data_IF_941256829865
#
_entry.id   IF_941256829865
#
_cell.length_a   1.000
_cell.length_b   1.000
_cell.length_c   1.000
_cell.angle_alpha   90.00
_cell.angle_beta   90.00
_cell.angle_gamma   90.00
#
_symmetry.space_group_name_H-M   'P 1'
#
loop_
_entity.id
_entity.type
_entity.pdbx_description
1 polymer ?
#
# COMPACT_ATOMS: atom_id res chain seq x y z
N UNK A 1 -5.95 24.38 -8.46
CA UNK A 1 -5.41 23.67 -9.91
C UNK A 1 -6.70 22.78 -9.98
N UNK A 2 -7.64 22.37 -8.61
CA UNK A 2 -9.00 21.74 -9.74
C UNK A 2 -10.04 22.60 -10.35
N UNK A 3 -10.04 23.73 -9.86
CA UNK A 3 -10.79 25.02 -10.47
C UNK A 3 -10.01 25.51 -11.81
N UNK A 4 -8.60 25.55 -11.81
CA UNK A 4 -7.85 25.76 -13.15
C UNK A 4 -8.24 24.63 -14.30
N UNK A 5 -7.92 23.60 -13.54
CA UNK A 5 -8.34 22.45 -14.64
C UNK A 5 -9.63 21.81 -15.25
N UNK A 6 -10.70 22.00 -14.27
CA UNK A 6 -11.75 22.25 -14.42
C UNK A 6 -12.13 23.60 -15.52
N UNK A 7 -12.15 25.18 -15.09
CA UNK A 7 -12.03 25.81 -16.04
C UNK A 7 -12.22 25.54 -17.43
N UNK A 8 -10.01 24.80 -17.83
CA UNK A 8 -9.34 24.67 -18.80
C UNK A 8 -10.34 23.62 -20.08
N UNK A 9 -11.40 23.03 -18.78
CA UNK A 9 -12.42 21.74 -19.54
C UNK A 9 -13.65 22.20 -19.67
N UNK A 10 -14.04 22.77 -19.56
CA UNK A 10 -15.26 23.74 -19.74
C UNK A 10 -16.20 22.89 -18.57
N UNK A 11 -15.82 22.63 -17.50
CA UNK A 11 -16.58 21.49 -16.78
C UNK A 11 -17.06 22.19 -15.05
N UNK A 12 -17.37 21.75 -14.38
CA UNK A 12 -17.58 22.31 -12.86
C UNK A 12 -16.18 21.50 -12.05
N UNK A 13 -15.96 22.26 -11.18
CA UNK A 13 -14.86 21.50 -10.69
C UNK A 13 -15.01 19.98 -9.74
N UNK A 14 -16.51 20.12 -9.33
CA UNK A 14 -17.63 19.09 -8.95
C UNK A 14 -17.15 17.43 -9.62
N UNK A 15 -17.70 18.36 -11.30
CA UNK A 15 -18.07 16.67 -12.37
C UNK A 15 -16.32 16.78 -12.39
N UNK A 16 -15.28 17.38 -12.70
CA UNK A 16 -13.95 17.03 -12.76
C UNK A 16 -13.47 15.83 -11.46
N UNK A 17 -13.84 16.04 -10.41
CA UNK A 17 -13.16 15.54 -9.24
C UNK A 17 -13.90 14.37 -8.84
N UNK A 18 -15.24 14.05 -9.58
CA UNK A 18 -16.17 13.00 -9.52
C UNK A 18 -15.96 12.03 -10.60
N UNK A 19 -15.51 12.48 -11.94
CA UNK A 19 -15.20 11.39 -12.58
C UNK A 19 -13.50 10.96 -12.57
N UNK A 20 -12.88 11.82 -11.50
CA UNK A 20 -11.53 11.02 -10.96
C UNK A 20 -11.75 10.48 -10.13
N UNK A 21 -12.74 10.34 -9.17
CA UNK A 21 -12.91 9.46 -8.35
C UNK A 21 -13.31 8.21 -8.89
N UNK A 22 -14.42 7.95 -9.93
CA UNK A 22 -14.60 7.38 -10.85
C UNK A 22 -13.48 6.03 -11.47
N UNK A 23 -13.17 6.84 -11.65
CA UNK A 23 -11.75 6.20 -12.19
C UNK A 23 -10.91 5.48 -11.33
N UNK A 24 -10.49 5.79 -10.28
CA UNK A 24 -9.70 5.68 -9.26
C UNK A 24 -10.04 4.48 -8.81
N UNK A 25 -11.89 4.24 -8.41
CA UNK A 25 -12.55 3.45 -7.49
C UNK A 25 -12.57 2.27 -8.42
N UNK A 26 -13.10 2.43 -9.82
CA UNK A 26 -13.12 1.78 -10.68
C UNK A 26 -11.61 0.36 -10.93
N UNK A 27 -10.51 1.55 -11.49
CA UNK A 27 -9.17 0.76 -11.39
C UNK A 27 -9.08 -0.18 -9.95
N UNK A 28 -9.32 0.51 -8.79
CA UNK A 28 -9.43 0.09 -7.43
C UNK A 28 -10.18 -1.26 -7.44
N UNK A 29 -11.10 -1.60 -7.74
CA UNK A 29 -12.11 -2.56 -8.35
C UNK A 29 -11.71 -3.81 -8.90
N UNK A 30 -11.29 -3.35 -10.00
CA UNK A 30 -10.51 -3.94 -11.37
C UNK A 30 -8.69 -4.69 -10.46
N UNK A 31 -7.97 -3.82 -9.36
CA UNK A 31 -6.98 -4.80 -8.88
C UNK A 31 -7.94 -5.20 -7.88
N UNK A 32 -8.64 -5.82 -7.42
CA UNK A 32 -9.81 -6.33 -6.31
C UNK A 32 -9.09 -5.68 -4.55
N UNK A 33 -8.85 -4.51 -4.83
CA UNK A 33 -8.41 -3.67 -3.44
C UNK A 33 -9.90 -4.17 -2.35
N UNK A 34 -9.75 -4.58 -1.39
CA UNK A 34 -10.93 -4.75 -0.69
C UNK A 34 -11.02 -3.79 0.49
N UNK A 35 -11.40 -2.80 0.16
CA UNK A 35 -11.97 -1.40 0.88
C UNK A 35 -13.37 -1.30 1.16
N UNK A 36 -13.43 -1.25 2.48
CA UNK A 36 -14.89 -0.75 2.65
C UNK A 36 -15.29 0.31 2.69
N UNK A 37 -14.28 1.63 2.53
CA UNK A 37 -14.30 2.63 2.40
C UNK A 37 -14.07 3.79 1.41
N UNK A 38 -14.13 4.15 0.81
CA UNK A 38 -13.80 5.21 -0.20
C UNK A 38 -14.05 6.45 0.18
N UNK A 39 -13.26 7.58 1.04
CA UNK A 39 -13.90 8.92 1.40
C UNK A 39 -13.43 10.08 0.38
N UNK A 40 -14.30 10.95 0.72
CA UNK A 40 -13.76 12.15 -0.31
C UNK A 40 -14.14 13.09 0.46
N UNK A 41 -13.15 14.11 0.03
CA UNK A 41 -12.87 15.55 0.62
C UNK A 41 -14.29 16.38 0.21
N UNK A 42 -14.80 15.84 -1.10
CA UNK A 42 -15.86 16.36 -0.88
C UNK A 42 -17.44 16.27 -0.42
N UNK A 43 -17.57 15.15 0.07
CA UNK A 43 -18.60 14.57 0.94
C UNK A 43 -19.12 15.32 2.16
N UNK A 44 -20.51 15.40 2.08
CA UNK A 44 -20.88 16.32 3.18
C UNK A 44 -20.58 16.02 4.51
N UNK A 45 -20.31 14.56 5.22
CA UNK A 45 -20.03 14.82 6.41
C UNK A 45 -18.79 14.33 6.89
N UNK A 46 -17.67 14.68 5.57
CA UNK A 46 -16.21 15.11 5.50
C UNK A 46 -16.58 16.55 5.63
N UNK A 47 -16.63 17.29 5.12
CA UNK A 47 -16.93 19.05 5.17
C UNK A 47 -17.48 19.69 6.93
N UNK A 48 -18.18 18.39 7.06
CA UNK A 48 -19.00 19.10 8.22
C UNK A 48 -17.67 18.23 9.63
N UNK A 49 -17.38 17.51 9.37
CA UNK A 49 -16.21 16.80 10.45
C UNK A 49 -15.17 17.90 10.03
N UNK A 50 -14.33 18.17 9.20
CA UNK A 50 -13.49 19.27 9.01
C UNK A 50 -13.98 20.68 10.02
N UNK A 51 -14.92 20.96 9.60
CA UNK A 51 -15.19 22.16 10.30
C UNK A 51 -15.01 21.81 12.07
N UNK A 52 -16.06 20.77 12.28
CA UNK A 52 -15.98 20.41 13.99
C UNK A 52 -14.65 20.26 14.96
N UNK A 53 -13.77 19.47 13.78
CA UNK A 53 -12.42 19.36 14.24
C UNK A 53 -11.69 20.62 14.65
N UNK A 54 -12.07 21.78 13.45
CA UNK A 54 -11.21 23.27 13.72
C UNK A 54 -11.99 23.97 15.33
N UNK A 55 -13.46 23.66 15.20
CA UNK A 55 -13.70 24.40 16.39
C UNK A 55 -13.86 23.74 17.69
N UNK A 56 -13.25 22.51 17.77
CA UNK A 56 -12.95 21.23 18.49
C UNK A 56 -11.87 22.29 19.42
N UNK A 57 -11.05 22.22 18.56
CA UNK A 57 -9.28 22.93 18.43
C UNK A 57 -9.27 23.90 19.24
N UNK A 58 -10.49 25.25 18.10
CA UNK A 58 -10.67 26.37 18.91
C UNK A 58 -11.60 26.38 20.60
N UNK A 59 -12.01 25.28 20.74
CA UNK A 59 -12.64 25.29 22.14
C UNK A 59 -11.58 24.87 22.84
N UNK A 60 -10.89 24.26 22.50
CA UNK A 60 -10.12 23.21 23.79
C UNK A 60 -8.54 24.45 24.01
N UNK A 61 -7.87 25.12 22.96
CA UNK A 61 -7.18 25.58 22.91
C UNK A 61 -7.04 26.88 22.01
N UNK A 62 -8.25 27.97 22.63
CA UNK A 62 -8.10 29.14 21.78
C UNK A 62 -7.12 30.00 21.26
N UNK A 63 -6.22 29.91 22.17
CA UNK A 63 -4.77 30.18 21.46
C UNK A 63 -4.04 29.51 20.05
N UNK A 64 -4.64 28.42 19.98
CA UNK A 64 -3.78 28.00 18.83
C UNK A 64 -3.86 28.07 17.65
N UNK A 65 -4.99 28.95 17.19
CA UNK A 65 -5.46 29.61 15.94
C UNK A 65 -5.49 31.24 16.29
N UNK A 66 -4.62 32.04 15.44
CA UNK A 66 -4.52 33.47 15.42
C UNK A 66 -4.68 34.03 14.07
N UNK A 67 -4.59 35.29 14.20
CA UNK A 67 -4.57 35.82 12.55
C UNK A 67 -2.82 36.24 12.38
N UNK A 68 -2.47 36.35 11.12
CA UNK A 68 -0.99 36.67 10.85
C UNK A 68 -1.45 37.34 9.28
N UNK A 69 -0.53 38.38 9.04
CA UNK A 69 -0.07 38.41 7.59
C UNK A 69 1.13 38.14 7.28
N UNK A 70 0.93 37.76 5.74
CA UNK A 70 1.84 36.77 5.38
C UNK A 70 2.06 36.68 4.69
N UNK A 71 3.44 37.08 3.81
CA UNK A 71 4.03 37.63 2.53
C UNK A 71 4.93 36.66 2.40
N UNK A 72 5.11 36.22 0.96
CA UNK A 72 6.21 34.83 0.39
C UNK A 72 5.68 34.16 -0.43
N UNK A 73 6.92 33.53 -1.46
CA UNK A 73 6.31 33.19 -2.52
C UNK A 73 5.52 31.83 -2.13
N UNK A 74 4.05 31.79 -3.15
CA UNK A 74 3.86 30.47 -3.38
C UNK A 74 3.77 29.57 -4.56
N UNK A 75 3.93 28.38 -4.24
CA UNK A 75 4.15 27.39 -5.28
C UNK A 75 2.34 26.46 -5.43
N UNK A 76 1.96 26.78 -6.27
CA UNK A 76 0.42 26.27 -6.66
C UNK A 76 0.50 24.82 -7.06
N UNK A 77 1.77 24.37 -7.00
CA UNK A 77 2.06 23.25 -7.11
C UNK A 77 1.91 22.44 -6.01
N UNK A 78 2.54 22.85 -5.21
CA UNK A 78 2.43 22.38 -3.58
C UNK A 78 1.67 22.49 -2.75
N UNK A 79 0.35 23.64 -3.27
CA UNK A 79 -0.33 24.42 -2.35
C UNK A 79 0.17 25.30 -1.16
N UNK A 80 1.49 25.46 -1.16
CA UNK A 80 2.08 26.09 -0.16
C UNK A 80 3.43 26.84 -0.17
N UNK A 81 3.19 27.78 0.80
CA UNK A 81 4.65 28.86 0.97
C UNK A 81 5.59 27.85 0.83
N UNK A 82 6.90 28.37 0.32
CA UNK A 82 8.11 28.42 0.23
C UNK A 82 9.07 28.78 0.69
N UNK A 83 9.97 28.21 1.84
CA UNK A 83 11.12 28.89 2.37
C UNK A 83 12.16 29.00 1.47
N UNK A 84 12.99 29.78 1.93
CA UNK A 84 14.39 30.08 0.89
C UNK A 84 15.32 28.97 0.53
N UNK A 85 15.36 27.81 1.47
CA UNK A 85 15.65 26.33 1.45
C UNK A 85 14.71 25.39 0.38
N UNK A 86 13.75 25.82 -0.06
CA UNK A 86 12.65 25.37 -1.29
C UNK A 86 12.66 25.78 -2.46
N UNK A 87 13.24 26.82 -2.77
CA UNK A 87 13.63 27.87 -4.19
C UNK A 87 14.94 27.47 -4.41
N UNK A 88 14.49 26.70 -5.62
CA UNK A 88 15.89 27.12 -6.46
C UNK A 88 15.92 27.85 -7.56
N UNK A 89 17.08 28.47 -8.30
CA UNK A 89 16.51 29.36 -9.49
C UNK A 89 15.10 29.92 -9.55
N UNK A 90 14.58 30.63 -8.39
CA UNK A 90 13.56 31.18 -8.85
C UNK A 90 11.98 30.11 -8.49
N UNK A 91 12.07 29.05 -8.74
CA UNK A 91 11.44 27.76 -8.57
C UNK A 91 11.70 27.31 -7.65
N UNK A 92 10.33 26.13 -7.52
CA UNK A 92 9.77 25.24 -6.43
C UNK A 92 10.88 23.87 -6.96
N UNK A 93 11.43 23.49 -5.96
CA UNK A 93 12.30 22.43 -5.74
C UNK A 93 11.31 20.95 -6.73
N UNK A 94 10.58 21.03 -5.85
CA UNK A 94 9.53 19.47 -6.37
C UNK A 94 8.50 19.97 -7.78
N UNK A 95 8.32 21.64 -8.04
CA UNK A 95 7.68 21.69 -9.57
C UNK A 95 8.63 22.42 -10.21
N UNK A 96 9.57 22.17 -10.54
CA UNK A 96 10.78 23.14 -11.25
C UNK A 96 10.16 23.68 -12.45
N UNK A 97 9.34 23.63 -13.55
CA UNK A 97 8.39 23.83 -14.47
C UNK A 97 7.35 24.86 -14.48
N UNK A 98 6.80 25.20 -12.82
CA UNK A 98 5.71 26.68 -12.29
C UNK A 98 6.66 27.41 -12.10
N UNK A 99 6.39 28.67 -12.42
CA UNK A 99 6.63 30.02 -11.78
C UNK A 99 6.11 30.07 -10.26
N UNK A 100 6.89 30.73 -9.47
CA UNK A 100 6.69 31.11 -7.39
C UNK A 100 5.78 32.06 -8.23
N UNK A 101 4.66 32.25 -7.47
CA UNK A 101 4.25 33.78 -7.22
C UNK A 101 4.39 34.63 -5.86
N UNK A 102 4.18 35.63 -5.85
CA UNK A 102 4.27 35.97 -4.47
C UNK A 102 3.17 36.73 -3.84
N UNK A 103 2.59 36.33 -2.83
CA UNK A 103 1.55 36.35 -2.65
C UNK A 103 1.81 36.88 -1.13
N UNK A 104 0.78 38.08 -0.58
CA UNK A 104 0.40 38.71 0.83
C UNK A 104 -1.27 38.39 0.91
N UNK A 105 -0.98 37.79 2.23
CA UNK A 105 -2.41 37.25 2.57
C UNK A 105 -2.18 37.45 4.12
N UNK A 106 -3.59 37.75 4.55
CA UNK A 106 -3.94 37.52 6.32
C UNK A 106 -4.61 36.54 6.46
N UNK A 107 -4.18 35.26 6.79
CA UNK A 107 -4.81 34.26 7.58
C UNK A 107 -4.85 33.44 8.69
N UNK A 108 -5.33 32.81 8.97
CA UNK A 108 -5.56 32.10 10.30
C UNK A 108 -4.60 31.33 10.35
N UNK A 109 -3.42 31.27 11.36
CA UNK A 109 -2.54 30.35 11.53
C UNK A 109 -2.63 29.44 12.64
N UNK A 110 -2.28 28.26 12.43
CA UNK A 110 -1.74 27.70 13.77
C UNK A 110 -0.98 27.15 14.16
N UNK A 111 -1.01 27.10 15.35
CA UNK A 111 0.66 27.34 16.42
C UNK A 111 0.98 26.27 15.98
N UNK A 112 1.66 25.69 16.03
CA UNK A 112 2.41 24.00 15.19
C UNK A 112 3.53 24.30 16.64
N UNK A 113 4.30 25.23 16.77
CA UNK A 113 5.58 25.60 17.10
C UNK A 113 5.44 25.09 18.42
N UNK A 114 4.43 25.27 18.94
CA UNK A 114 3.52 24.96 20.34
C UNK A 114 3.84 23.66 20.67
N UNK A 115 3.74 22.47 20.15
CA UNK A 115 3.66 20.78 19.57
C UNK A 115 5.24 20.70 19.37
N UNK A 116 6.48 21.21 19.60
CA UNK A 116 7.27 20.67 19.17
C UNK A 116 7.88 19.50 20.32
N UNK A 117 7.53 19.90 21.57
CA UNK A 117 8.49 19.33 22.92
C UNK A 117 7.55 18.08 22.49
N UNK A 118 6.03 18.16 22.47
CA UNK A 118 5.01 17.08 22.36
C UNK A 118 5.70 15.73 20.64
N UNK A 119 6.19 16.48 19.88
CA UNK A 119 6.36 15.70 19.01
C UNK A 119 7.35 15.01 18.78
N UNK A 120 8.49 15.55 19.31
CA UNK A 120 9.57 15.03 19.61
C UNK A 120 9.52 14.18 20.79
N UNK A 121 9.48 14.13 22.11
CA UNK A 121 8.72 13.12 22.78
C UNK A 121 7.89 11.87 22.27
N UNK A 122 6.91 11.91 21.32
CA UNK A 122 6.36 11.13 20.67
C UNK A 122 6.82 10.39 19.61
N UNK A 123 7.83 11.11 18.86
CA UNK A 123 8.87 10.16 18.11
C UNK A 123 10.17 9.73 19.01
N UNK A 124 10.50 9.85 19.94
CA UNK A 124 11.40 9.50 20.77
C UNK A 124 10.89 8.39 21.56
N UNK A 125 10.18 8.64 22.29
CA UNK A 125 9.55 7.33 23.32
C UNK A 125 8.84 6.19 22.15
N UNK A 126 8.06 6.67 21.58
CA UNK A 126 7.57 5.55 20.74
C UNK A 126 8.35 5.45 19.27
N UNK A 127 9.14 5.04 19.22
CA UNK A 127 10.01 4.59 17.85
C UNK A 127 9.54 3.92 16.80
N UNK A 128 8.34 3.04 17.04
CA UNK A 128 7.27 2.04 16.66
C UNK A 128 6.18 3.50 15.55
N UNK A 129 6.12 4.06 16.43
CA UNK A 129 4.88 5.43 15.56
C UNK A 129 5.05 5.66 14.45
N UNK A 130 6.45 6.26 14.07
CA UNK A 130 7.28 6.40 12.78
C UNK A 130 7.94 5.24 12.28
N UNK A 131 7.51 4.55 11.09
CA UNK A 131 8.19 3.61 10.54
C UNK A 131 8.64 3.96 8.76
N UNK A 132 9.24 3.49 7.96
CA UNK A 132 10.83 3.29 8.46
C UNK A 132 11.63 4.27 9.17
N UNK A 133 12.60 3.60 9.86
CA UNK A 133 13.66 4.36 11.05
C UNK A 133 13.92 5.65 10.28
N UNK A 134 14.52 5.90 8.94
CA UNK A 134 14.93 6.78 7.83
C UNK A 134 14.18 7.53 8.15
N UNK A 135 12.41 7.66 8.05
CA UNK A 135 11.40 8.36 8.13
C UNK A 135 11.57 9.18 9.51
N UNK A 136 11.26 8.59 10.28
CA UNK A 136 11.60 8.90 12.10
C UNK A 136 12.53 9.81 12.17
N UNK A 137 13.76 9.55 11.85
CA UNK A 137 15.18 10.41 11.73
C UNK A 137 15.35 11.81 11.19
N UNK A 138 14.60 11.77 9.66
CA UNK A 138 14.25 12.56 8.93
C UNK A 138 13.27 13.84 9.81
N UNK A 139 12.19 13.53 10.23
CA UNK A 139 11.13 14.00 11.31
C UNK A 139 11.85 14.58 12.32
N UNK A 140 12.45 14.00 13.33
CA UNK A 140 13.39 14.14 14.46
C UNK A 140 14.16 15.70 14.18
N UNK A 141 15.01 15.59 12.62
CA UNK A 141 15.74 16.13 12.05
C UNK A 141 15.04 17.78 11.71
N UNK A 142 13.84 17.43 11.22
CA UNK A 142 12.94 18.35 11.07
C UNK A 142 12.76 19.77 12.22
N UNK A 143 11.82 18.83 13.22
CA UNK A 143 11.99 19.36 14.74
C UNK A 143 13.10 19.86 15.40
N UNK A 144 13.97 19.58 15.18
CA UNK A 144 14.92 20.12 15.91
C UNK A 144 15.58 21.28 14.96
N UNK A 145 15.87 21.52 13.81
CA UNK A 145 15.89 22.93 13.67
C UNK A 145 14.63 23.80 13.62
N UNK A 146 13.54 23.74 14.33
CA UNK A 146 12.51 24.41 14.57
C UNK A 146 11.51 24.34 13.62
N UNK A 147 10.23 24.02 14.75
CA UNK A 147 8.55 24.04 13.33
C UNK A 147 8.49 25.40 13.76
N UNK A 148 7.98 25.88 12.25
CA UNK A 148 6.93 27.12 12.48
C UNK A 148 5.53 27.20 12.49
N UNK A 149 5.16 28.09 12.58
CA UNK A 149 3.51 28.08 12.90
C UNK A 149 2.95 28.07 11.30
N UNK A 150 1.84 26.96 11.01
CA UNK A 150 1.28 27.03 9.38
C UNK A 150 0.23 28.12 9.36
N UNK A 151 0.16 28.35 8.21
CA UNK A 151 -1.58 28.84 7.76
C UNK A 151 -2.18 27.85 7.73
N UNK A 152 -3.35 28.27 8.28
CA UNK A 152 -4.97 26.89 8.28
C UNK A 152 -5.98 27.26 7.46
N UNK A 153 -5.83 28.44 6.97
CA UNK A 153 -6.58 29.13 5.85
C UNK A 153 -6.39 29.51 4.52
N UNK A 154 -7.03 30.21 3.92
CA UNK A 154 -6.61 30.78 2.08
C UNK A 154 -7.73 31.29 1.85
N UNK A 155 -7.43 33.08 1.54
CA UNK A 155 -8.72 33.76 1.40
C UNK A 155 -8.82 33.67 -0.18
N UNK A 156 -8.29 33.38 -1.52
CA UNK A 156 -7.99 32.97 -2.69
C UNK A 156 -8.78 31.71 -3.37
N UNK A 157 -9.42 31.20 -2.20
CA UNK A 157 -9.92 29.65 -3.19
C UNK A 157 -11.29 29.63 -2.77
N UNK A 158 -12.29 29.51 -4.04
CA UNK A 158 -13.43 29.60 -3.69
C UNK A 158 -14.13 28.21 -3.73
N UNK A 159 -13.31 27.07 -4.13
CA UNK A 159 -14.03 25.87 -4.15
C UNK A 159 -12.98 25.05 -3.16
N UNK A 160 -13.48 25.34 -1.77
CA UNK A 160 -12.96 24.69 -0.26
C UNK A 160 -14.06 24.48 0.61
N UNK A 161 -13.53 24.09 1.31
CA UNK A 161 -14.26 24.07 3.20
C UNK A 161 -14.28 25.04 3.80
N UNK A 162 -14.90 26.07 4.01
CA UNK A 162 -15.20 27.27 4.58
C UNK A 162 -14.42 26.96 6.41
N UNK A 163 -13.75 28.01 6.58
CA UNK A 163 -13.01 28.10 7.72
C UNK A 163 -13.89 28.42 8.58
N UNK A 164 -14.22 27.83 9.75
CA UNK A 164 -15.20 28.35 10.51
C UNK A 164 -15.64 29.60 11.20
N UNK A 165 -14.03 30.82 11.31
CA UNK A 165 -14.47 31.43 11.88
C UNK A 165 -14.21 32.96 10.75
N UNK A 166 -14.69 34.14 10.58
CA UNK A 166 -13.74 34.81 9.61
C UNK A 166 -12.69 35.69 10.69
N UNK A 167 -11.82 36.33 9.76
CA UNK A 167 -10.82 37.18 10.23
C UNK A 167 -12.21 38.46 10.73
N UNK A 168 -10.83 38.85 11.73
CA UNK A 168 -11.17 40.51 12.11
C UNK A 168 -11.53 41.37 11.68
N UNK A 169 -11.46 41.78 10.00
CA UNK A 169 -11.01 42.47 9.17
C UNK A 169 -13.50 41.94 8.61
N UNK A 170 -13.89 40.67 9.25
CA UNK A 170 -15.27 39.83 8.53
C UNK A 170 -14.78 39.49 7.37
N UNK A 171 -13.72 39.08 6.78
CA UNK A 171 -13.47 38.37 5.74
C UNK A 171 -13.65 36.65 5.88
N UNK A 172 -14.37 36.21 4.81
CA UNK A 172 -14.34 34.42 5.28
C UNK A 172 -13.89 34.32 4.44
N UNK A 173 -13.08 33.11 4.91
CA UNK A 173 -11.64 32.38 4.53
C UNK A 173 -11.90 31.06 3.89
N UNK A 174 -11.09 30.13 3.19
CA UNK A 174 -11.60 28.41 3.23
C UNK A 174 -10.32 28.15 4.01
N UNK A 175 -10.41 26.15 4.07
CA UNK A 175 -9.51 25.77 5.12
C UNK A 175 -8.37 25.32 4.28
N UNK A 176 -7.16 25.05 4.74
CA UNK A 176 -5.86 24.85 3.77
C UNK A 176 -6.35 23.24 3.46
N UNK A 177 -5.94 23.21 2.44
CA UNK A 177 -6.09 21.57 2.12
C UNK A 177 -5.07 20.78 3.14
N UNK A 178 -4.37 21.28 3.71
CA UNK A 178 -4.09 19.93 4.56
C UNK A 178 -4.87 19.46 6.12
N UNK A 179 -5.28 20.95 6.27
CA UNK A 179 -6.28 21.34 7.48
C UNK A 179 -7.53 20.40 7.07
N UNK A 180 -7.84 20.58 5.83
CA UNK A 180 -8.62 19.56 4.92
C UNK A 180 -8.34 17.45 4.88
N UNK A 181 -7.88 17.75 3.86
CA UNK A 181 -7.02 16.62 3.84
C UNK A 181 -7.05 15.57 5.20
N UNK A 182 -6.31 16.06 6.14
CA UNK A 182 -6.31 14.97 7.35
C UNK A 182 -6.97 14.84 8.17
N UNK A 183 -8.30 15.36 7.98
CA UNK A 183 -9.13 14.74 8.59
C UNK A 183 -9.81 13.68 7.84
N UNK A 184 -9.88 13.70 7.15
CA UNK A 184 -10.39 12.74 6.47
C UNK A 184 -10.42 10.88 6.83
N UNK A 185 -9.17 10.79 7.72
CA UNK A 185 -9.28 9.40 8.35
C UNK A 185 -10.17 9.38 10.25
N UNK A 186 -10.36 10.83 10.44
CA UNK A 186 -11.12 10.72 11.70
C UNK A 186 -12.62 10.98 10.95
N UNK A 187 -13.12 11.46 10.18
CA UNK A 187 -14.39 11.77 9.22
C UNK A 187 -14.72 10.38 8.83
N UNK A 188 -14.16 9.64 8.57
CA UNK A 188 -14.22 8.26 7.34
C UNK A 188 -14.67 7.42 8.33
N UNK A 189 -14.51 7.91 9.81
CA UNK A 189 -14.86 6.57 11.25
C UNK A 189 -16.17 7.21 12.00
N UNK A 190 -16.48 8.28 11.58
CA UNK A 190 -17.81 8.61 11.80
C UNK A 190 -17.68 9.73 13.04
N UNK A 191 -17.11 10.54 12.70
CA UNK A 191 -16.30 11.93 13.47
C UNK A 191 -17.65 13.24 12.40
N UNK A 192 -18.11 14.13 13.63
CA UNK A 192 -18.66 14.06 14.69
C UNK A 192 -19.39 13.28 15.47
N UNK A 193 -19.87 12.08 15.39
CA UNK A 193 -21.06 11.29 15.53
C UNK A 193 -20.90 11.19 17.04
N UNK A 194 -22.10 11.27 18.01
CA UNK A 194 -22.57 11.17 19.12
C UNK A 194 -21.96 9.63 20.04
N UNK A 195 -21.70 9.25 19.42
CA UNK A 195 -20.59 7.33 19.63
C UNK A 195 -19.28 7.60 19.43
N UNK A 196 -18.46 8.64 19.13
CA UNK A 196 -17.78 8.28 18.67
C UNK A 196 -17.19 7.98 17.49
N UNK A 197 -15.57 8.06 17.00
CA UNK A 197 -15.99 7.42 15.74
C UNK A 197 -15.28 6.07 16.18
N UNK A 198 -15.93 4.93 15.25
CA UNK A 198 -15.94 3.72 15.33
C UNK A 198 -14.64 3.47 14.43
N UNK A 199 -13.68 2.52 14.76
CA UNK A 199 -12.43 1.85 14.34
C UNK A 199 -11.26 3.28 14.26
N UNK A 200 -11.33 4.04 15.34
CA UNK A 200 -10.34 5.13 15.80
C UNK A 200 -9.82 4.64 17.33
N UNK A 201 -8.86 4.91 17.70
CA UNK A 201 -7.57 5.11 16.46
C UNK A 201 -7.19 3.96 15.47
N UNK A 202 -6.84 4.70 14.34
CA UNK A 202 -6.49 3.78 13.54
C UNK A 202 -5.03 3.10 13.72
N UNK A 203 -4.86 1.95 13.68
CA UNK A 203 -3.96 1.19 13.71
C UNK A 203 -2.34 1.73 12.83
N UNK A 204 -2.55 1.71 12.11
CA UNK A 204 -1.64 2.41 10.79
C UNK A 204 -2.49 3.15 10.05
N UNK A 205 -1.49 4.23 9.38
CA UNK A 205 -1.27 4.88 8.44
C UNK A 205 -0.70 4.86 7.02
N UNK A 206 -1.12 4.38 6.08
CA UNK A 206 -0.27 3.79 4.92
C UNK A 206 0.13 5.26 4.36
N UNK A 207 1.69 6.01 4.03
CA UNK A 207 1.35 6.85 3.30
C UNK A 207 2.81 6.63 2.53
N UNK A 208 2.82 8.05 1.52
CA UNK A 208 4.40 7.94 0.66
C UNK A 208 5.00 9.38 1.33
N UNK A 209 5.86 8.89 1.43
CA UNK A 209 7.38 9.52 1.74
C UNK A 209 7.59 11.21 1.75
N UNK A 210 6.73 11.66 1.24
CA UNK A 210 6.48 12.69 0.83
C UNK A 210 5.51 13.50 1.16
N UNK A 211 4.60 12.84 2.01
CA UNK A 211 4.15 13.28 2.90
C UNK A 211 3.83 12.94 4.42
N UNK A 212 4.93 12.23 4.63
CA UNK A 212 5.11 11.89 5.92
C UNK A 212 5.15 13.13 6.89
N UNK A 213 5.67 14.35 6.69
CA UNK A 213 5.54 15.46 7.55
C UNK A 213 3.73 16.08 8.14
N UNK A 214 3.20 15.71 7.08
CA UNK A 214 1.95 15.84 7.36
C UNK A 214 1.27 14.90 8.20
N UNK A 215 1.71 13.92 8.37
CA UNK A 215 0.94 13.13 8.74
C UNK A 215 1.47 12.59 10.37
N UNK A 216 2.77 13.19 10.62
CA UNK A 216 3.34 12.90 11.81
C UNK A 216 4.16 14.22 12.47
N UNK A 217 3.54 14.83 12.23
CA UNK A 217 3.75 16.73 12.10
C UNK A 217 2.36 17.25 12.23
N UNK A 218 1.75 17.62 11.05
CA UNK A 218 0.33 18.37 11.71
C UNK A 218 -0.57 16.94 12.34
N UNK A 219 -0.88 16.54 11.55
CA UNK A 219 -1.69 15.45 11.91
C UNK A 219 -1.58 15.47 13.58
N UNK A 220 -0.77 15.12 13.80
CA UNK A 220 -0.69 14.79 15.36
C UNK A 220 -0.52 15.97 16.48
N UNK A 221 -0.41 16.88 16.10
CA UNK A 221 -0.70 18.26 16.67
C UNK A 221 -1.94 18.66 16.44
N UNK A 222 -2.85 18.65 15.24
CA UNK A 222 -4.20 18.64 15.17
C UNK A 222 -5.04 17.91 16.81
N UNK A 223 -4.34 16.93 16.30
CA UNK A 223 -5.45 15.28 17.20
C UNK A 223 -4.99 16.05 19.16
N UNK A 224 -3.87 16.31 19.04
CA UNK A 224 -3.19 16.92 20.47
C UNK A 224 -4.21 18.08 21.07
N UNK A 225 -3.97 18.64 19.83
CA UNK A 225 -4.43 20.14 20.37
C UNK A 225 -6.37 19.99 20.44
N UNK A 226 -6.69 19.03 19.75
CA UNK A 226 -8.49 18.58 19.59
C UNK A 226 -8.81 17.84 20.83
N UNK A 227 -7.84 17.30 21.82
CA UNK A 227 -7.59 16.61 22.99
C UNK A 227 -8.07 14.36 22.50
N UNK A 228 -7.65 14.32 20.98
CA UNK A 228 -8.34 13.12 20.58
C UNK A 228 -7.16 12.77 20.91
N UNK A 229 -7.61 11.14 21.02
CA UNK A 229 -6.11 10.00 20.10
C UNK A 229 -5.92 9.87 19.40
N UNK A 230 -4.53 9.78 19.26
CA UNK A 230 -3.33 9.48 18.04
C UNK A 230 -3.58 8.41 17.18
N UNK A 231 -3.34 8.23 15.96
CA UNK A 231 -3.33 6.64 15.31
C UNK A 231 -2.16 5.96 15.94
N UNK A 232 -2.13 4.72 15.96
CA UNK A 232 -1.10 3.56 16.81
C UNK A 232 0.13 3.99 15.94
N UNK A 233 0.35 4.18 14.32
CA UNK A 233 1.63 3.53 13.81
C UNK A 233 1.31 5.01 12.55
N UNK A 234 2.85 5.07 11.35
CA UNK A 234 3.08 5.76 10.83
C UNK A 234 3.42 5.00 9.89
N UNK A 235 3.51 4.62 8.30
CA UNK A 235 4.11 3.90 7.84
C UNK A 235 4.97 4.97 6.63
N UNK A 236 5.86 5.19 6.47
CA UNK A 236 6.44 6.07 4.97
C UNK A 236 6.87 5.53 3.96
N UNK A 237 5.77 5.00 2.75
CA UNK A 237 6.65 4.03 1.99
C UNK A 237 7.02 4.59 0.62
N UNK A 238 8.51 3.82 0.09
CA UNK A 238 8.78 4.91 -0.91
C UNK A 238 8.27 4.91 -2.19
N UNK A 239 9.31 5.61 -3.36
CA UNK A 239 8.28 6.07 -4.29
C UNK A 239 7.97 5.03 -5.36
N UNK A 240 7.22 4.66 -6.03
CA UNK A 240 7.33 3.32 -7.39
C UNK A 240 7.79 4.85 -8.13
N UNK A 241 8.74 4.55 -9.05
CA UNK A 241 10.14 5.29 -10.36
C UNK A 241 9.68 4.58 -11.47
N UNK A 242 9.24 5.46 -12.39
CA UNK A 242 9.40 4.85 -14.00
C UNK A 242 10.94 5.00 -14.86
N UNK A 243 11.64 3.93 -14.57
CA UNK A 243 13.07 4.04 -15.49
C UNK A 243 13.97 5.22 -14.49
N UNK A 244 13.38 5.07 -13.66
CA UNK A 244 14.47 6.01 -12.40
C UNK A 244 13.89 7.43 -12.16
N UNK A 245 12.78 7.64 -12.88
CA UNK A 245 12.43 8.98 -12.53
C UNK A 245 11.07 9.18 -11.53
N UNK A 246 10.38 10.08 -11.07
CA UNK A 246 9.44 9.56 -10.74
C UNK A 246 8.05 9.96 -11.17
N UNK A 247 7.15 8.78 -11.34
CA UNK A 247 6.12 9.22 -11.73
C UNK A 247 5.09 11.14 -11.80
N UNK A 248 5.51 11.53 -13.21
CA UNK A 248 4.92 13.27 -13.00
C UNK A 248 4.14 13.22 -14.23
N UNK A 249 3.03 13.68 -13.92
CA UNK A 249 1.84 13.95 -15.36
C UNK A 249 2.76 15.45 -15.99
N UNK A 250 3.05 16.26 -15.10
CA UNK A 250 4.05 17.52 -15.66
C UNK A 250 5.29 16.96 -16.50
N UNK A 251 5.43 15.45 -16.61
CA UNK A 251 7.03 15.35 -17.01
C UNK A 251 6.58 14.47 -18.32
N UNK A 252 5.41 13.79 -18.32
CA UNK A 252 4.81 13.11 -19.37
C UNK A 252 4.86 11.42 -19.67
N UNK A 253 5.36 11.19 -18.08
CA UNK A 253 6.12 10.01 -17.77
C UNK A 253 4.75 9.12 -17.52
N UNK A 254 4.08 8.09 -18.09
CA UNK A 254 2.61 7.72 -17.55
C UNK A 254 3.15 5.92 -17.66
N UNK A 255 2.73 5.39 -16.30
CA UNK A 255 2.55 4.04 -16.61
C UNK A 255 1.30 4.29 -17.08
N UNK A 256 0.45 2.95 -17.71
CA UNK A 256 -0.71 2.93 -18.36
C UNK A 256 -1.39 1.54 -16.51
N UNK A 257 -1.91 1.69 -16.26
CA UNK A 257 -2.08 0.51 -15.15
C UNK A 257 -3.31 -0.50 -15.98
N UNK A 258 -3.84 0.09 -16.70
CA UNK A 258 -4.71 -0.82 -17.53
C UNK A 258 -4.21 -2.09 -18.04
N UNK A 259 -2.72 -1.13 -19.21
CA UNK A 259 -2.02 -2.16 -19.95
C UNK A 259 -1.37 -3.20 -19.26
N UNK A 260 -0.94 -2.68 -17.57
CA UNK A 260 -0.10 -3.41 -17.18
C UNK A 260 -1.02 -5.39 -16.85
N UNK A 261 -2.33 -4.74 -16.30
CA UNK A 261 -3.18 -5.46 -16.07
C UNK A 261 -3.62 -6.26 -17.07
N UNK A 262 -3.66 -5.47 -18.46
CA UNK A 262 -4.31 -5.93 -19.67
C UNK A 262 -3.15 -7.52 -20.12
N UNK A 263 -2.00 -7.03 -20.12
CA UNK A 263 -0.92 -7.88 -20.43
C UNK A 263 -0.87 -9.19 -19.47
N UNK A 264 -0.30 -8.85 -18.51
CA UNK A 264 -0.30 -9.82 -17.52
C UNK A 264 -1.53 -10.17 -16.62
N UNK A 265 -2.10 -9.50 -16.31
CA UNK A 265 -3.01 -9.98 -15.29
C UNK A 265 -2.79 -9.41 -14.20
N UNK A 266 -4.03 -9.14 -13.39
CA UNK A 266 -4.31 -8.32 -11.78
C UNK A 266 -2.77 -9.00 -11.20
N UNK A 267 -2.97 -10.19 -10.67
CA UNK A 267 -2.22 -11.13 -9.90
C UNK A 267 -1.00 -10.61 -9.90
N UNK A 268 -0.36 -11.24 -11.23
CA UNK A 268 0.98 -10.66 -12.16
C UNK A 268 1.27 -9.42 -11.54
N UNK A 269 0.32 -8.55 -11.81
CA UNK A 269 0.54 -7.36 -11.47
C UNK A 269 1.41 -6.70 -10.30
N UNK A 270 0.14 -6.86 -9.19
CA UNK A 270 0.64 -7.15 -7.62
C UNK A 270 1.63 -7.84 -7.03
N UNK A 271 2.38 -8.87 -7.70
CA UNK A 271 3.30 -9.41 -7.27
C UNK A 271 4.45 -8.69 -7.61
N UNK A 272 4.58 -7.88 -8.77
CA UNK A 272 5.62 -7.18 -9.60
C UNK A 272 5.76 -6.04 -8.66
N UNK A 273 4.65 -5.33 -8.48
CA UNK A 273 4.60 -3.95 -7.56
C UNK A 273 5.30 -4.46 -5.82
N UNK A 274 5.17 -5.39 -5.42
CA UNK A 274 5.64 -5.67 -3.91
C UNK A 274 6.96 -6.69 -4.15
N UNK A 275 7.00 -7.29 -5.53
CA UNK A 275 8.35 -7.67 -5.41
C UNK A 275 9.73 -6.96 -5.41
N UNK A 276 9.87 -6.08 -6.62
CA UNK A 276 10.50 -4.79 -6.98
C UNK A 276 10.47 -4.28 -6.48
N UNK A 277 9.40 -3.07 -5.77
CA UNK A 277 9.04 -1.90 -4.75
C UNK A 277 9.51 -3.07 -3.46
N UNK A 278 10.92 -2.03 -2.50
CA UNK A 278 11.04 -2.20 -1.48
C UNK A 278 10.00 -1.30 -0.16
N UNK A 279 9.44 -1.99 0.43
CA UNK A 279 8.39 -1.00 0.73
C UNK A 279 8.82 0.07 1.93
N UNK A 280 10.01 -0.39 2.11
CA UNK A 280 10.69 0.98 3.44
C UNK A 280 11.77 2.18 2.29
N UNK A 281 12.27 1.14 0.75
CA UNK A 281 12.39 2.48 -0.04
C UNK A 281 11.99 2.56 -1.40
N UNK A 282 12.40 3.13 -2.06
CA UNK A 282 12.18 3.92 -3.30
C UNK A 282 12.50 2.52 -4.44
N UNK A 283 11.21 1.99 -5.49
CA UNK A 283 11.76 0.96 -6.45
C UNK A 283 11.39 1.34 -7.90
N UNK A 284 11.90 0.65 -8.36
CA UNK A 284 11.61 1.31 -10.19
C UNK A 284 10.53 -0.08 -10.51
N UNK A 285 9.93 0.31 -11.95
CA UNK A 285 8.95 -0.23 -12.78
C UNK A 285 9.39 0.05 -14.47
N UNK A 286 10.13 -1.23 -14.50
CA UNK A 286 10.17 -0.80 -16.02
C UNK A 286 9.49 -2.72 -16.70
N UNK A 287 9.14 -2.10 -17.92
CA UNK A 287 8.35 -3.25 -18.85
C UNK A 287 9.40 -4.62 -18.92
N UNK A 288 10.27 -4.55 -19.36
CA UNK A 288 11.31 -5.62 -19.29
C UNK A 288 11.68 -6.04 -18.13
N UNK A 289 11.68 -5.62 -17.08
CA UNK A 289 11.58 -5.74 -16.02
C UNK A 289 10.29 -6.94 -15.50
N UNK A 290 9.21 -6.13 -15.63
CA UNK A 290 7.63 -7.31 -15.37
C UNK A 290 8.31 -8.13 -16.46
N UNK A 291 8.00 -8.07 -17.60
CA UNK A 291 8.38 -9.38 -18.70
C UNK A 291 9.58 -10.55 -18.00
N UNK A 292 10.28 -10.17 -17.44
CA UNK A 292 10.95 -10.70 -16.76
C UNK A 292 10.64 -11.90 -15.57
N UNK A 293 9.99 -10.95 -14.87
CA UNK A 293 9.75 -11.08 -13.14
C UNK A 293 8.31 -12.59 -13.67
N UNK A 294 7.38 -11.70 -14.76
CA UNK A 294 6.73 -13.01 -15.30
C UNK A 294 6.90 -13.87 -15.47
N UNK A 295 8.27 -14.19 -16.49
CA UNK A 295 8.20 -15.21 -17.18
C UNK A 295 9.15 -16.23 -15.85
N UNK A 296 10.22 -15.67 -15.49
CA UNK A 296 10.81 -16.62 -14.39
C UNK A 296 10.29 -16.97 -13.10
N UNK A 297 9.67 -16.24 -12.39
CA UNK A 297 9.29 -16.26 -11.02
C UNK A 297 7.89 -16.89 -11.37
N UNK A 298 6.89 -16.10 -12.21
CA UNK A 298 5.59 -17.03 -12.20
C UNK A 298 5.31 -17.98 -12.97
N UNK A 299 5.55 -17.45 -14.14
CA UNK A 299 5.23 -19.12 -15.58
C UNK A 299 6.26 -20.30 -15.13
N UNK A 300 7.48 -19.61 -14.88
CA UNK A 300 8.96 -20.98 -15.29
C UNK A 300 8.87 -21.49 -13.64
N UNK A 301 8.36 -20.99 -12.84
CA UNK A 301 9.02 -21.18 -11.02
C UNK A 301 7.78 -21.64 -10.47
N UNK A 302 6.77 -21.15 -10.64
CA UNK A 302 5.56 -21.61 -9.80
C UNK A 302 4.60 -21.88 -10.66
N UNK A 303 4.27 -21.52 -11.78
CA UNK A 303 3.56 -22.22 -12.73
C UNK A 303 3.72 -23.50 -13.15
N UNK A 304 5.15 -23.51 -13.76
CA UNK A 304 5.16 -24.86 -14.26
C UNK A 304 5.87 -26.36 -12.68
N UNK A 305 5.96 -25.16 -11.44
CA UNK A 305 5.73 -26.45 -10.49
C UNK A 305 4.28 -27.00 -9.75
N UNK A 306 3.24 -26.02 -10.31
CA UNK A 306 2.05 -26.39 -9.76
C UNK A 306 1.43 -27.36 -11.00
N UNK A 307 1.91 -27.03 -12.56
CA UNK A 307 1.47 -28.07 -13.43
C UNK A 307 2.66 -29.62 -13.69
N UNK A 308 3.47 -29.01 -13.26
CA UNK A 308 4.10 -30.83 -12.62
C UNK A 308 3.76 -31.64 -12.01
N UNK A 309 3.23 -30.86 -10.60
CA UNK A 309 2.91 -31.53 -8.93
C UNK A 309 1.95 -32.21 -9.68
N UNK A 310 0.57 -31.75 -9.99
CA UNK A 310 -0.82 -31.72 -10.49
C UNK A 310 -1.18 -32.92 -11.31
N UNK A 311 -0.15 -32.77 -12.46
CA UNK A 311 0.26 -34.09 -13.78
C UNK A 311 0.42 -35.09 -12.96
N UNK A 312 1.71 -35.10 -12.38
CA UNK A 312 2.19 -36.26 -11.48
C UNK A 312 1.36 -37.06 -10.69
N UNK A 313 0.43 -36.36 -9.98
CA UNK A 313 -0.34 -36.91 -9.46
C UNK A 313 -2.09 -37.65 -9.64
N UNK A 314 -2.25 -36.58 -10.79
CA UNK A 314 -3.32 -37.60 -11.84
C UNK A 314 -2.85 -38.35 -12.45
N UNK A 315 -1.63 -38.72 -12.81
CA UNK A 315 -0.89 -39.69 -13.69
C UNK A 315 -0.58 -40.81 -12.91
N UNK A 316 -0.52 -40.71 -11.56
CA UNK A 316 0.47 -42.20 -10.94
C UNK A 316 -0.59 -42.32 -9.38
N UNK A 317 -1.23 -41.42 -9.19
CA UNK A 317 -2.15 -42.01 -8.02
C UNK A 317 -3.80 -41.55 -8.45
N UNK A 318 -3.87 -41.14 -9.86
CA UNK A 318 -5.67 -41.11 -10.10
C UNK A 318 -6.07 -39.70 -9.56
N UNK A 319 -5.27 -38.74 -9.36
CA UNK A 319 -5.75 -37.57 -8.52
C UNK A 319 -6.05 -37.53 -7.34
N UNK A 320 -5.65 -38.70 -6.72
CA UNK A 320 -5.59 -39.02 -4.75
C UNK A 320 -4.11 -39.01 -4.47
N UNK A 321 -4.11 -37.81 -3.68
CA UNK A 321 -2.72 -37.52 -2.56
C UNK A 321 -3.05 -38.92 -1.42
N UNK A 322 -1.68 -39.34 -2.03
CA UNK A 322 -1.48 -40.27 -1.05
C UNK A 322 -0.92 -39.92 0.69
N UNK A 323 -1.22 -40.61 1.90
CA UNK A 323 -0.57 -40.47 3.06
C UNK A 323 0.89 -40.51 2.98
N UNK A 324 1.84 -39.20 3.34
CA UNK A 324 3.22 -39.08 3.75
C UNK A 324 3.39 -38.65 4.60
N UNK A 325 4.44 -39.18 5.49
CA UNK A 325 5.13 -38.56 6.59
C UNK A 325 5.57 -37.15 6.21
N UNK A 326 5.88 -35.97 7.25
CA UNK A 326 6.28 -34.80 6.94
C UNK A 326 8.01 -35.38 7.11
N UNK A 327 8.30 -34.42 5.78
CA UNK A 327 10.23 -35.06 5.48
C UNK A 327 10.92 -33.32 5.89
N UNK A 328 12.23 -33.06 5.17
CA UNK A 328 12.83 -32.23 5.43
C UNK A 328 12.73 -30.77 4.46
N UNK A 329 11.62 -31.05 3.87
CA UNK A 329 11.12 -29.94 2.39
C UNK A 329 10.25 -29.06 3.61
N UNK A 330 8.94 -30.08 4.10
CA UNK A 330 8.36 -29.77 5.33
C UNK A 330 9.18 -28.99 6.39
N UNK A 331 10.16 -29.16 6.84
CA UNK A 331 10.64 -28.18 8.26
C UNK A 331 11.72 -27.25 7.61
N UNK A 332 11.71 -27.09 6.09
CA UNK A 332 12.73 -25.85 5.72
C UNK A 332 11.55 -24.68 5.62
N UNK A 333 10.64 -25.33 4.88
CA UNK A 333 9.02 -24.55 4.60
C UNK A 333 9.03 -23.66 6.49
N UNK A 334 9.07 -24.99 7.37
CA UNK A 334 8.56 -24.06 8.59
C UNK A 334 9.08 -22.98 8.62
N UNK A 335 10.68 -22.82 8.64
CA UNK A 335 11.10 -21.77 8.96
C UNK A 335 11.15 -20.39 7.91
N UNK A 336 11.14 -20.33 6.78
CA UNK A 336 10.64 -19.70 5.79
C UNK A 336 8.91 -19.16 6.37
N UNK A 337 8.24 -19.83 6.79
CA UNK A 337 6.78 -19.56 7.04
C UNK A 337 6.82 -18.68 8.26
N UNK A 338 8.25 -18.86 9.14
CA UNK A 338 8.20 -18.48 10.73
C UNK A 338 9.33 -16.71 10.10
N UNK A 339 9.63 -16.74 9.51
CA UNK A 339 10.39 -15.74 8.65
C UNK A 339 9.45 -14.76 7.71
N UNK A 340 8.58 -15.24 7.32
CA UNK A 340 7.24 -14.80 6.25
C UNK A 340 6.67 -13.91 7.42
N UNK A 341 6.04 -14.80 8.29
CA UNK A 341 5.28 -13.98 9.59
C UNK A 341 5.73 -12.69 10.00
N UNK A 342 7.50 -12.76 10.46
CA UNK A 342 7.91 -11.79 11.08
C UNK A 342 8.38 -10.62 10.68
N UNK A 343 7.64 -10.45 8.81
CA UNK A 343 8.34 -9.51 7.73
C UNK A 343 6.52 -8.76 7.66
N UNK A 344 5.81 -9.75 7.59
CA UNK A 344 4.21 -9.71 7.40
C UNK A 344 3.41 -9.07 8.78
N UNK A 345 3.62 -8.99 10.25
CA UNK A 345 3.01 -8.81 11.21
C UNK A 345 3.69 -7.46 11.33
N UNK A 346 4.47 -6.57 11.23
CA UNK A 346 4.54 -5.34 11.35
C UNK A 346 5.97 -4.85 12.55
N UNK A 347 5.94 -5.95 13.12
CA UNK A 347 7.36 -6.16 14.63
C UNK A 347 8.38 -5.68 14.30
N UNK A 348 9.07 -5.65 12.59
CA UNK A 348 10.23 -5.58 12.03
C UNK A 348 9.83 -4.33 11.40
N UNK A 349 9.03 -3.76 10.69
CA UNK A 349 8.12 -3.08 10.20
C UNK A 349 8.01 -3.73 9.09
N UNK A 350 6.54 -3.58 8.22
CA UNK A 350 5.61 -3.85 7.21
C UNK A 350 6.74 -4.72 5.93
N UNK A 351 7.75 -5.30 5.92
CA UNK A 351 8.68 -5.94 4.80
C UNK A 351 8.35 -6.68 4.00
N UNK A 352 6.96 -6.35 2.71
CA UNK A 352 6.28 -7.29 1.88
C UNK A 352 6.86 -7.46 1.20
N UNK A 353 8.32 -7.04 0.77
CA UNK A 353 9.14 -7.45 -0.24
C UNK A 353 9.50 -8.90 0.40
N UNK A 354 10.14 -8.55 2.02
CA UNK A 354 11.06 -9.98 2.16
C UNK A 354 9.74 -10.96 2.20
N UNK A 355 8.57 -10.70 3.12
CA UNK A 355 7.89 -11.68 3.00
C UNK A 355 7.71 -12.54 1.74
N UNK A 356 7.26 -12.01 0.83
CA UNK A 356 7.34 -12.00 -0.73
C UNK A 356 8.77 -12.91 -1.11
N UNK A 357 9.51 -12.62 -0.76
CA UNK A 357 10.92 -13.70 -1.12
C UNK A 357 11.15 -15.21 -0.54
N UNK A 358 10.41 -15.01 0.99
CA UNK A 358 10.25 -16.01 1.41
C UNK A 358 9.24 -16.95 1.13
N UNK A 359 8.30 -16.43 0.74
CA UNK A 359 7.09 -17.32 -0.26
C UNK A 359 7.68 -17.93 -1.48
N UNK A 360 8.53 -17.21 -2.26
CA UNK A 360 9.30 -17.79 -3.82
C UNK A 360 10.54 -18.99 -2.99
N UNK A 361 11.07 -18.31 -2.18
CA UNK A 361 12.25 -19.79 -1.61
C UNK A 361 11.48 -20.76 -1.27
N UNK A 362 10.43 -20.70 -0.90
CA UNK A 362 9.42 -22.10 -1.05
C UNK A 362 9.11 -22.77 -2.09
N UNK A 363 8.99 -21.85 -3.06
CA UNK A 363 8.54 -22.21 -4.61
C UNK A 363 9.60 -22.99 -5.23
N UNK A 364 10.76 -22.04 -5.18
CA UNK A 364 12.59 -22.78 -5.45
C UNK A 364 12.50 -23.82 -4.61
N UNK A 365 12.51 -24.31 -3.70
CA UNK A 365 13.05 -25.51 -3.10
C UNK A 365 11.93 -26.87 -3.54
N UNK A 366 10.52 -26.49 -3.60
CA UNK A 366 10.05 -27.06 -4.41
C UNK A 366 10.45 -27.91 -5.71
N UNK A 367 10.86 -26.74 -6.80
CA UNK A 367 11.59 -27.16 -7.83
C UNK A 367 12.83 -27.63 -7.68
N UNK A 368 13.71 -27.63 -6.51
CA UNK A 368 14.52 -28.32 -6.42
C UNK A 368 14.36 -29.95 -5.97
N UNK A 369 13.40 -29.93 -4.81
CA UNK A 369 12.91 -31.30 -4.50
C UNK A 369 12.14 -31.96 -5.57
N UNK A 370 11.57 -31.86 -6.51
CA UNK A 370 11.00 -32.51 -7.89
C UNK A 370 12.43 -33.05 -8.68
N UNK A 371 13.39 -32.37 -8.57
CA UNK A 371 14.41 -32.12 -9.11
C UNK A 371 15.67 -33.80 -8.77
N UNK A 372 15.58 -33.35 -7.63
CA UNK A 372 16.40 -33.89 -6.68
C UNK A 372 15.51 -35.34 -6.63
N UNK A 373 14.30 -35.64 -5.99
CA UNK A 373 13.64 -37.05 -6.05
C UNK A 373 13.14 -37.49 -7.48
N UNK A 374 13.06 -36.95 -8.38
CA UNK A 374 12.83 -37.25 -9.64
C UNK A 374 11.24 -38.35 -9.27
N UNK A 375 10.10 -38.34 -9.19
CA UNK A 375 9.24 -39.01 -8.94
C UNK A 375 8.96 -39.59 -9.85
N UNK A 376 9.68 -39.59 -11.45
CA UNK A 376 8.84 -39.86 -12.77
C UNK A 376 10.01 -41.31 -12.81
N UNK A 377 10.97 -41.07 -12.16
CA UNK A 377 12.04 -42.63 -11.66
C UNK A 377 11.52 -43.11 -10.75
N UNK A 378 11.40 -42.88 -10.29
CA UNK A 378 10.69 -43.80 -8.47
C UNK A 378 9.22 -44.41 -9.39
N UNK A 379 8.32 -44.12 -9.99
CA UNK A 379 6.66 -44.38 -10.91
C UNK A 379 7.29 -45.58 -11.72
N UNK A 380 8.86 -45.88 -12.01
CA UNK A 380 8.76 -47.25 -12.89
C UNK A 380 9.14 -48.33 -12.25
N UNK A 381 9.45 -48.20 -10.93
CA UNK A 381 9.93 -48.94 -9.75
C UNK A 381 8.37 -49.84 -9.40
N UNK A 382 8.69 -51.12 -9.38
CA UNK A 382 7.56 -52.02 -9.56
C UNK A 382 6.94 -52.09 -7.90
N UNK A 383 8.51 -52.41 -7.07
CA UNK A 383 8.36 -52.67 -5.55
C UNK A 383 7.85 -51.81 -4.76
N UNK A 384 7.16 -52.38 -3.46
CA UNK A 384 6.62 -51.97 -2.57
C UNK A 384 7.57 -50.32 -2.06
N UNK A 385 8.87 -50.71 -1.83
CA UNK A 385 9.77 -49.16 -0.97
C UNK A 385 9.41 -48.53 -2.54
N UNK A 386 9.96 -48.69 -3.69
CA UNK A 386 9.61 -47.51 -4.83
C UNK A 386 8.46 -46.87 -4.65
N UNK A 387 7.21 -47.77 -4.61
CA UNK A 387 5.89 -47.39 -4.19
C UNK A 387 5.70 -46.06 -3.14
N UNK A 388 6.39 -46.26 -1.83
CA UNK A 388 5.98 -46.12 -0.63
C UNK A 388 7.08 -44.81 -0.87
N UNK A 389 8.12 -44.78 -1.62
CA UNK A 389 9.02 -43.58 -1.84
C UNK A 389 8.10 -42.50 -2.91
N UNK A 390 7.55 -43.06 -4.03
CA UNK A 390 6.79 -42.56 -4.86
C UNK A 390 5.63 -41.70 -4.06
N UNK A 391 4.97 -42.00 -3.05
CA UNK A 391 3.91 -41.65 -2.47
C UNK A 391 4.29 -40.38 -1.40
N UNK A 392 5.14 -40.81 -1.07
CA UNK A 392 6.05 -39.73 0.37
C UNK A 392 6.31 -38.51 -0.47
N UNK A 393 6.92 -38.77 -1.61
CA UNK A 393 7.33 -37.30 -2.87
C UNK A 393 6.11 -36.68 -3.07
N UNK A 394 5.38 -37.66 -3.33
CA UNK A 394 3.45 -36.97 -4.18
C UNK A 394 2.81 -36.05 -3.11
N UNK A 395 3.36 -36.37 -2.04
CA UNK A 395 2.14 -35.75 -0.60
C UNK A 395 3.35 -34.90 -0.21
N UNK A 396 4.39 -35.01 -0.34
CA UNK A 396 4.99 -33.51 0.04
C UNK A 396 5.12 -32.44 -0.87
N UNK A 397 5.21 -32.82 -2.11
CA UNK A 397 4.65 -32.01 -2.90
C UNK A 397 3.38 -31.17 -3.11
N UNK A 398 2.70 -31.73 -2.79
CA UNK A 398 1.18 -31.57 -2.78
C UNK A 398 0.93 -30.32 -1.18
N UNK A 399 1.70 -30.63 -0.27
CA UNK A 399 1.66 -29.94 1.21
C UNK A 399 2.73 -28.40 0.89
N UNK A 400 3.33 -28.63 -0.14
CA UNK A 400 4.58 -27.72 -0.70
C UNK A 400 3.39 -26.97 -1.20
N UNK A 401 2.99 -26.84 -2.33
CA UNK A 401 1.92 -25.88 -3.13
C UNK A 401 0.98 -25.82 -2.28
N UNK A 402 0.56 -26.43 -1.28
CA UNK A 402 -0.50 -26.03 -0.78
C UNK A 402 -0.05 -24.71 0.38
N UNK A 403 0.63 -25.03 0.84
CA UNK A 403 1.79 -23.57 1.70
C UNK A 403 2.13 -22.41 0.72
N UNK A 404 2.38 -22.68 -0.30
CA UNK A 404 2.89 -21.44 -1.29
C UNK A 404 1.31 -21.06 -1.37
N UNK A 405 0.13 -21.44 -1.82
CA UNK A 405 -0.95 -21.03 -2.58
C UNK A 405 -0.93 -19.96 -0.73
N UNK A 406 -1.17 -20.71 0.16
CA UNK A 406 -1.64 -19.95 1.60
C UNK A 406 -0.12 -18.87 1.39
N UNK A 407 0.75 -18.65 1.47
CA UNK A 407 1.83 -17.20 1.54
C UNK A 407 1.42 -16.34 0.27
N UNK A 408 1.25 -16.51 -0.71
CA UNK A 408 1.07 -16.15 -2.04
C UNK A 408 -0.52 -15.31 -1.76
N UNK A 409 -1.15 -15.68 -1.44
CA UNK A 409 -2.40 -15.57 -1.24
C UNK A 409 -2.70 -13.70 -0.71
N UNK A 410 -2.15 -13.18 -0.19
CA UNK A 410 -2.39 -12.13 -0.09
C UNK A 410 -1.80 -11.13 -1.14
N UNK A 411 -0.51 -11.92 -1.68
CA UNK A 411 -0.45 -10.78 -3.16
C UNK A 411 -0.78 -11.23 -4.45
N UNK A 412 -1.41 -12.78 -4.72
CA UNK A 412 -1.58 -13.23 -5.70
C UNK A 412 -2.89 -13.90 -5.64
N UNK A 413 -4.09 -13.32 -5.00
CA UNK A 413 -4.87 -13.80 -4.29
C UNK A 413 -6.04 -14.50 -5.61
N UNK A 414 -5.68 -14.57 -6.28
CA UNK A 414 -7.02 -15.30 -7.67
C UNK A 414 -5.90 -16.28 -8.20
N UNK A 415 -4.85 -15.97 -8.55
CA UNK A 415 -4.18 -17.04 -8.81
C UNK A 415 -3.43 -18.20 -7.70
N UNK A 416 -3.49 -17.93 -6.42
CA UNK A 416 -3.42 -18.38 -4.85
C UNK A 416 -4.90 -19.33 -4.62
N UNK A 417 -5.76 -18.95 -5.11
CA UNK A 417 -7.01 -19.86 -5.27
C UNK A 417 -7.34 -20.70 -6.13
N UNK A 418 -6.55 -20.22 -7.29
CA UNK A 418 -6.89 -21.15 -8.39
C UNK A 418 -6.11 -22.66 -8.47
N UNK A 419 -4.56 -22.39 -7.44
CA UNK A 419 -3.73 -23.38 -7.19
C UNK A 419 -4.47 -23.91 -5.99
N UNK A 420 -4.42 -23.86 -4.98
CA UNK A 420 -5.73 -24.03 -3.61
C UNK A 420 -7.05 -25.19 -4.03
N UNK A 421 -7.54 -24.83 -5.13
CA UNK A 421 -8.55 -25.23 -5.86
C UNK A 421 -8.13 -26.83 -6.80
N UNK A 422 -6.87 -26.06 -7.71
CA UNK A 422 -6.69 -27.26 -8.44
C UNK A 422 -6.22 -28.74 -7.58
N UNK A 423 -5.46 -27.93 -6.53
CA UNK A 423 -4.47 -29.42 -5.14
C UNK A 423 -5.64 -29.77 -4.43
N UNK A 424 -7.23 -29.55 -4.39
CA UNK A 424 -8.31 -30.27 -3.76
C UNK A 424 -8.09 -29.49 -2.46
N UNK A 425 -7.58 -28.45 -2.05
CA UNK A 425 -7.78 -28.13 -0.70
C UNK A 425 -9.39 -27.68 -0.26
N UNK A 426 -9.50 -27.46 1.01
CA UNK A 426 -10.89 -27.54 1.33
C UNK A 426 -11.20 -25.74 1.94
N UNK A 427 -12.31 -25.55 1.46
CA UNK A 427 -12.77 -24.20 1.19
C UNK A 427 -12.27 -23.48 0.43
N UNK A 428 -12.30 -21.78 0.72
CA UNK A 428 -10.76 -21.17 0.37
C UNK A 428 -9.61 -20.72 0.77
N UNK A 429 -8.41 -20.57 0.07
CA UNK A 429 -7.14 -20.09 0.48
C UNK A 429 -7.43 -19.13 1.48
N UNK A 430 -8.43 -17.86 1.33
CA UNK A 430 -8.08 -16.90 2.32
C UNK A 430 -8.84 -17.67 3.79
N UNK A 431 -9.21 -18.19 3.83
CA UNK A 431 -10.02 -18.96 5.00
C UNK A 431 -8.34 -19.63 6.03
N UNK A 432 -8.18 -19.88 5.24
CA UNK A 432 -7.07 -20.80 5.65
C UNK A 432 -6.13 -20.29 6.87
N UNK A 433 -5.74 -20.64 7.66
CA UNK A 433 -5.49 -19.93 9.00
C UNK A 433 -4.06 -20.30 9.26
N UNK A 434 -3.03 -18.80 8.86
CA UNK A 434 -1.91 -18.96 9.41
C UNK A 434 -0.87 -20.31 10.18
N UNK A 435 -1.33 -20.00 11.55
CA UNK A 435 -0.50 -20.87 12.09
C UNK A 435 -0.99 -22.14 11.92
N UNK A 436 -1.54 -22.89 11.03
CA UNK A 436 -1.44 -24.29 11.23
C UNK A 436 -1.25 -24.79 9.69
N UNK A 437 -0.74 -23.66 9.08
CA UNK A 437 -0.16 -23.81 7.41
C UNK A 437 1.56 -25.25 7.10
N UNK A 438 1.94 -25.09 8.79
CA UNK A 438 2.84 -25.86 8.52
C UNK A 438 2.71 -27.50 9.21
N UNK A 439 1.61 -27.34 9.41
CA UNK A 439 1.20 -28.92 10.05
C UNK A 439 -0.36 -29.23 9.23
N UNK A 440 -0.59 -28.68 7.69
CA UNK A 440 -1.70 -28.96 7.06
C UNK A 440 -0.98 -30.54 6.54
N UNK A 441 -1.96 -31.09 6.16
CA UNK A 441 -1.97 -32.24 5.65
C UNK A 441 -2.96 -32.55 4.93
N UNK A 442 -2.59 -33.19 3.16
CA UNK A 442 -3.12 -32.93 2.10
C UNK A 442 -3.67 -34.23 1.79
N UNK A 443 -3.85 -35.38 2.78
CA UNK A 443 -4.22 -37.16 2.62
C UNK A 443 -5.49 -37.00 1.79
N UNK A 444 -5.38 -37.69 0.68
CA UNK A 444 -7.48 -37.46 0.69
C UNK A 444 -7.80 -36.47 -0.58
N UNK A 445 -7.04 -35.76 -0.48
CA UNK A 445 -7.32 -34.48 -1.49
C UNK A 445 -7.59 -35.30 -3.25
N UNK A 446 -8.32 -34.01 -3.72
CA UNK A 446 -8.50 -34.28 -5.20
C UNK A 446 -7.87 -33.97 -5.96
N UNK A 447 -6.82 -33.50 -6.23
CA UNK A 447 -5.79 -33.09 -6.97
C UNK A 447 -6.87 -33.06 -8.90
N UNK A 448 -6.93 -32.09 -9.36
CA UNK A 448 -7.07 -32.08 -10.47
C UNK A 448 -7.06 -30.63 -11.38
N UNK A 449 -6.09 -31.16 -12.81
CA UNK A 449 -5.61 -30.16 -13.31
C UNK A 449 -6.87 -29.39 -14.00
N UNK A 450 -6.52 -27.25 -13.70
CA UNK A 450 -7.33 -26.62 -14.48
C UNK A 450 -6.73 -26.25 -15.48
N UNK A 451 -7.14 -24.59 -15.94
CA UNK A 451 -6.25 -23.72 -16.80
C UNK A 451 -4.61 -23.66 -16.05
N UNK A 452 -4.24 -22.91 -17.19
CA UNK A 452 -2.95 -22.78 -16.81
C UNK A 452 -2.80 -21.31 -15.55
N UNK A 453 -1.68 -21.55 -15.38
CA UNK A 453 -1.74 -20.28 -14.18
C UNK A 453 -1.74 -18.77 -14.83
N UNK A 454 -0.36 -19.11 -15.76
CA UNK A 454 0.56 -18.28 -16.32
C UNK A 454 0.75 -18.31 -17.20
N UNK A 455 0.13 -18.04 -18.11
CA UNK A 455 0.17 -18.71 -20.28
C UNK A 455 1.12 -17.41 -20.67
N UNK A 456 2.31 -18.20 -21.30
CA UNK A 456 3.08 -17.21 -22.15
C UNK A 456 2.77 -16.58 -23.34
N UNK A 457 1.29 -17.25 -24.24
CA UNK A 457 1.08 -16.70 -25.19
C UNK A 457 0.03 -16.05 -25.72
N UNK A 458 -0.21 -15.26 -24.76
CA UNK A 458 -1.98 -14.72 -24.52
C UNK A 458 -1.23 -13.17 -24.55
N UNK A 459 -0.20 -12.55 -24.49
CA UNK A 459 0.64 -11.33 -24.52
C UNK A 459 0.22 -10.59 -25.59
N UNK A 460 -0.61 -9.68 -26.15
CA UNK A 460 -0.10 -8.96 -27.25
C UNK A 460 1.33 -8.19 -27.33
N UNK A 461 1.88 -8.25 -28.38
CA UNK A 461 3.44 -7.67 -28.61
C UNK A 461 3.00 -6.19 -27.77
N UNK A 462 4.31 -5.53 -27.33
CA UNK A 462 4.37 -4.13 -27.39
C UNK A 462 3.88 -3.41 -28.57
N UNK A 463 2.80 -2.06 -28.60
CA UNK A 463 2.75 -1.45 -29.81
C UNK A 463 4.14 -0.98 -29.56
N UNK A 464 4.96 -1.01 -31.09
CA UNK A 464 6.31 -0.32 -31.41
C UNK A 464 6.01 0.99 -31.33
#
# INVERSE_FOLDING_TARGET
>A
KVEQTAAQQGITPQALVDSLAESVSAMWRRLGISNEQFIRTTDAMHRAGVQALIERIIERNPDDFYEKAYEGWYCVGCEAFKQDAEIVDGKCVLHPTRALEWVEERNWFFRLSKYSGFLKALLTDRPEFLQPESRRNEMLALIDRGLEDISASRSRLAWAIPFPRALSSGEHQTTYVWFDALPNYLTATGFPGQSGPAHWPAQLHIVGKDITRFHTIIWPAMLKAAELPLPERVWGHGFVLLGGERFSKSAGVKLDLNEAIDRFGVDAFRYFLLREVPFDADGSFTWERFEERYNADLANAWGNLASRVIAMVEKYREGVVPAGAADEADRADAHDIEAYHAAMDGTRGFLLHEALQRAMACVGRGNEYVQAKQPWTLAKGTDDDSRRALDHVLSSLVRQLARQAVLLAPFMPGKAQAVWQQIGGPRTVAEQRFDQIALLDATGWIVKKGDSLFPKDARPSPAV
#
